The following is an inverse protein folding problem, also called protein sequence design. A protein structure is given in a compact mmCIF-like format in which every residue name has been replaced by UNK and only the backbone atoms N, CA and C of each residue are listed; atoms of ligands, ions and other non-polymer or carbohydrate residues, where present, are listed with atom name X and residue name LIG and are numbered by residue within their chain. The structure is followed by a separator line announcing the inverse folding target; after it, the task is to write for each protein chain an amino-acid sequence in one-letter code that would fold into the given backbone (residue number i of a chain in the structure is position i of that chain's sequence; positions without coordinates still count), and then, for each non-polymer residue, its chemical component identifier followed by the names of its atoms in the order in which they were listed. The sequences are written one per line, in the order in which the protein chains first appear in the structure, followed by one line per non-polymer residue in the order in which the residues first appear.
data_IF_459821447183
#
_entry.id   IF_459821447183
#
_cell.length_a   1.000
_cell.length_b   1.000
_cell.length_c   1.000
_cell.angle_alpha   90.00
_cell.angle_beta   90.00
_cell.angle_gamma   90.00
#
_symmetry.space_group_name_H-M   'P 1'
#
loop_
_entity.id
_entity.type
_entity.pdbx_description
1 polymer ?
#
# COMPACT_ATOMS: atom_id res chain seq x y z
N UNK A 1 23.42 -21.74 13.98
CA UNK A 1 22.70 -21.14 15.58
C UNK A 1 22.18 -20.07 14.80
N UNK A 2 20.45 -19.76 14.95
CA UNK A 2 19.93 -18.62 13.71
C UNK A 2 18.37 -19.51 14.08
N UNK A 3 17.67 -19.61 15.22
CA UNK A 3 16.37 -19.73 15.49
C UNK A 3 15.36 -18.45 15.29
N UNK A 4 14.83 -18.16 13.72
CA UNK A 4 13.83 -17.53 13.84
C UNK A 4 12.53 -18.57 13.81
N UNK A 5 12.58 -18.24 15.30
CA UNK A 5 10.85 -18.41 15.95
C UNK A 5 10.27 -17.42 14.92
N UNK A 6 9.30 -18.79 13.73
CA UNK A 6 8.14 -18.03 12.78
C UNK A 6 7.06 -18.07 14.06
N UNK A 7 6.68 -16.72 14.70
CA UNK A 7 5.76 -16.33 15.78
C UNK A 7 4.56 -16.48 14.44
N UNK A 8 3.73 -17.64 15.24
CA UNK A 8 2.49 -18.04 14.53
C UNK A 8 1.62 -17.04 15.12
N UNK A 9 1.41 -16.49 14.33
CA UNK A 9 0.46 -15.66 14.29
C UNK A 9 -1.37 -16.10 15.37
N UNK A 10 -1.59 -15.62 16.03
CA UNK A 10 -2.67 -15.94 16.81
C UNK A 10 -3.52 -14.96 16.16
N UNK A 11 -4.04 -15.49 14.92
CA UNK A 11 -4.83 -14.69 13.95
C UNK A 11 -6.38 -14.24 14.88
N UNK A 12 -6.42 -15.72 15.95
CA UNK A 12 -8.17 -15.31 17.10
C UNK A 12 -7.37 -13.79 17.81
N UNK A 13 -6.48 -13.41 18.35
CA UNK A 13 -6.48 -12.12 19.04
C UNK A 13 -6.01 -10.57 17.84
N UNK A 14 -5.73 -11.19 16.62
CA UNK A 14 -6.00 -10.29 15.33
C UNK A 14 -7.23 -9.76 15.02
N UNK A 15 -8.41 -11.40 14.90
CA UNK A 15 -9.62 -11.11 14.39
C UNK A 15 -10.59 -10.19 15.46
N UNK A 16 -10.45 -9.76 16.74
CA UNK A 16 -10.67 -8.83 17.43
C UNK A 16 -10.68 -7.11 17.26
N UNK A 17 -9.61 -6.99 16.06
CA UNK A 17 -9.31 -5.78 16.27
C UNK A 17 -9.29 -5.62 14.03
N UNK A 18 -9.87 -6.15 13.81
CA UNK A 18 -9.72 -6.27 12.29
C UNK A 18 -8.89 -6.84 11.50
N UNK A 19 -9.37 -7.34 9.87
CA UNK A 19 -7.58 -7.57 9.04
C UNK A 19 -8.41 -6.49 7.71
N UNK A 20 -7.32 -5.96 6.54
CA UNK A 20 -7.42 -5.54 5.40
C UNK A 20 -7.10 -5.78 4.80
N UNK A 21 -7.14 -6.28 3.46
CA UNK A 21 -6.05 -7.08 2.35
C UNK A 21 -5.64 -5.51 1.53
N UNK A 22 -4.81 -5.19 1.87
CA UNK A 22 -4.00 -3.70 1.08
C UNK A 22 -3.44 -4.36 -0.32
N UNK A 23 -3.69 -5.35 -0.53
CA UNK A 23 -3.40 -6.42 -1.78
C UNK A 23 -2.31 -7.47 -1.94
N UNK A 24 -2.62 -8.09 -3.44
CA UNK A 24 -1.81 -9.58 -3.48
C UNK A 24 -1.49 -9.27 -4.86
N UNK A 25 -0.16 -9.99 -4.61
CA UNK A 25 0.81 -10.05 -5.92
C UNK A 25 1.61 -11.50 -5.42
N UNK A 26 1.65 -12.17 -6.85
CA UNK A 26 2.20 -13.60 -7.36
C UNK A 26 1.91 -14.55 -5.38
N UNK A 27 1.28 -14.43 -4.88
CA UNK A 27 0.64 -15.19 -3.84
C UNK A 27 1.14 -14.23 -2.79
N UNK A 28 1.79 -14.30 -2.59
CA UNK A 28 1.76 -12.87 -1.20
C UNK A 28 0.61 -12.12 -1.24
N UNK A 29 0.84 -11.95 -0.04
CA UNK A 29 -0.64 -11.33 0.21
C UNK A 29 -0.25 -10.09 1.27
N UNK A 30 -0.50 -8.84 1.15
CA UNK A 30 0.39 -7.69 1.84
C UNK A 30 -1.28 -7.38 3.23
N UNK A 31 -1.22 -7.16 4.05
CA UNK A 31 -2.49 -7.04 5.11
C UNK A 31 -2.20 -6.27 6.26
N UNK A 32 -2.93 -5.27 6.46
CA UNK A 32 -2.48 -4.12 7.68
C UNK A 32 -4.14 -5.05 8.80
N UNK A 33 -3.41 -4.93 10.41
CA UNK A 33 -4.38 -5.62 11.11
C UNK A 33 -4.53 -4.08 12.06
N UNK A 34 -5.40 -3.89 12.74
CA UNK A 34 -6.23 -2.93 13.55
C UNK A 34 -5.73 -1.55 13.17
N UNK A 35 -5.36 -1.03 12.01
CA UNK A 35 -5.42 -0.05 11.24
C UNK A 35 -4.14 0.52 11.85
N UNK A 36 -2.79 0.06 12.02
CA UNK A 36 -2.06 0.04 12.64
C UNK A 36 -0.38 -0.85 12.21
N UNK A 37 -1.09 -1.93 12.13
CA UNK A 37 0.21 -3.14 11.93
C UNK A 37 0.26 -3.57 9.97
N UNK A 38 1.21 -3.10 9.44
CA UNK A 38 1.38 -3.82 7.84
C UNK A 38 2.38 -4.90 8.27
N UNK A 39 1.87 -5.90 7.21
CA UNK A 39 2.52 -7.36 7.02
C UNK A 39 2.73 -7.54 5.66
N UNK A 40 3.35 -8.70 5.27
CA UNK A 40 3.39 -9.45 4.40
C UNK A 40 3.49 -10.76 4.70
N UNK A 41 2.59 -11.19 4.42
CA UNK A 41 2.21 -12.77 4.64
C UNK A 41 2.43 -13.75 3.16
N UNK A 42 3.33 -14.75 3.44
CA UNK A 42 3.22 -15.92 2.39
C UNK A 42 2.25 -17.28 2.99
N UNK A 43 1.36 -17.40 2.06
CA UNK A 43 0.20 -18.42 2.73
C UNK A 43 0.71 -19.48 2.67
N UNK A 44 1.50 -19.79 1.79
CA UNK A 44 2.38 -21.06 1.25
C UNK A 44 3.22 -21.71 2.26
N UNK A 45 3.93 -20.72 2.93
CA UNK A 45 5.28 -21.14 3.47
C UNK A 45 4.60 -20.41 5.25
N UNK A 46 3.53 -20.08 5.40
CA UNK A 46 3.65 -19.53 6.75
C UNK A 46 4.19 -18.20 7.32
N UNK A 47 4.67 -17.55 6.28
CA UNK A 47 6.08 -16.98 6.73
C UNK A 47 4.96 -15.62 6.53
N UNK A 48 5.37 -15.23 7.91
CA UNK A 48 4.30 -13.55 7.79
C UNK A 48 5.81 -12.53 8.31
N UNK A 49 6.38 -11.44 7.72
CA UNK A 49 6.97 -10.29 8.37
C UNK A 49 6.45 -9.38 8.36
N UNK A 50 6.25 -8.25 9.35
CA UNK A 50 6.10 -6.86 9.81
C UNK A 50 6.50 -6.01 9.14
N UNK A 51 6.13 -5.03 8.83
CA UNK A 51 6.55 -3.53 8.17
C UNK A 51 6.13 -2.68 8.81
N UNK A 52 7.10 -1.72 8.76
CA UNK A 52 6.78 -0.41 9.44
C UNK A 52 6.01 0.48 9.16
N UNK A 53 4.99 1.57 9.13
CA UNK A 53 4.60 2.33 8.43
C UNK A 53 5.23 3.27 8.27
N UNK A 54 4.58 3.96 7.57
CA UNK A 54 5.28 5.06 6.61
C UNK A 54 5.01 6.19 7.48
N UNK A 55 6.34 7.19 7.66
CA UNK A 55 6.06 8.19 8.39
C UNK A 55 5.05 9.28 7.91
N UNK A 56 4.25 9.26 7.05
CA UNK A 56 2.83 9.97 6.60
C UNK A 56 1.45 9.40 7.13
N UNK A 57 2.00 8.18 7.87
CA UNK A 57 0.64 7.30 8.07
C UNK A 57 -0.55 7.71 8.86
N UNK A 58 -1.65 7.61 8.78
CA UNK A 58 -2.64 8.21 8.98
C UNK A 58 -4.32 6.87 9.30
N UNK A 59 -4.60 6.66 10.07
CA UNK A 59 -5.22 5.89 10.25
C UNK A 59 -6.63 5.84 9.71
N UNK A 60 -7.28 5.40 8.72
CA UNK A 60 -9.06 5.52 7.70
C UNK A 60 -8.53 6.54 7.21
N UNK A 61 -7.15 7.29 6.61
CA UNK A 61 -6.60 8.36 5.89
C UNK A 61 -5.71 8.24 4.89
N UNK A 62 -5.06 6.93 4.67
CA UNK A 62 -4.40 6.24 3.95
C UNK A 62 -4.93 4.89 3.54
N UNK A 63 -4.27 5.14 1.76
CA UNK A 63 -4.79 4.58 0.67
C UNK A 63 -4.11 3.59 0.14
N UNK A 64 -3.64 2.11 0.03
CA UNK A 64 -2.56 1.30 -0.10
C UNK A 64 -2.46 0.71 -1.49
N UNK A 65 -1.26 0.30 -1.89
CA UNK A 65 -1.01 -0.19 -3.04
C UNK A 65 -0.22 -1.27 -3.28
N UNK A 66 0.26 -2.52 -3.69
CA UNK A 66 1.02 -3.75 -3.25
C UNK A 66 1.24 -4.20 -5.03
N UNK A 67 2.46 -4.86 -5.07
CA UNK A 67 2.85 -5.34 -6.03
C UNK A 67 4.28 -5.11 -6.97
N UNK A 68 4.47 -6.65 -7.33
CA UNK A 68 5.69 -7.05 -8.30
C UNK A 68 6.31 -6.02 -8.95
N UNK A 69 7.40 -5.38 -9.07
CA UNK A 69 8.15 -4.59 -10.28
C UNK A 69 9.54 -5.10 -10.74
N UNK A 70 9.25 -5.66 -11.97
CA UNK A 70 10.26 -5.99 -12.81
C UNK A 70 11.49 -5.79 -12.52
N UNK A 71 11.80 -4.52 -12.56
CA UNK A 71 13.00 -3.70 -12.68
C UNK A 71 14.05 -3.50 -11.66
N UNK A 72 13.31 -3.75 -10.67
CA UNK A 72 14.21 -3.80 -9.50
C UNK A 72 13.63 -5.45 -8.70
N UNK A 73 12.94 -6.64 -9.33
CA UNK A 73 12.82 -7.76 -9.00
C UNK A 73 12.47 -8.42 -7.67
N UNK A 74 11.85 -7.17 -7.02
CA UNK A 74 11.13 -7.37 -5.56
C UNK A 74 9.80 -6.40 -5.71
N UNK A 75 8.63 -6.63 -4.72
CA UNK A 75 7.89 -6.16 -4.47
C UNK A 75 8.04 -4.71 -3.90
N UNK A 76 6.78 -3.82 -4.38
CA UNK A 76 6.61 -2.51 -3.47
C UNK A 76 5.35 -2.39 -2.80
N UNK A 77 5.60 -1.75 -1.96
CA UNK A 77 4.19 -1.24 -1.17
C UNK A 77 3.95 0.52 -1.67
N UNK A 78 3.38 0.88 -1.76
CA UNK A 78 2.56 2.63 -1.99
C UNK A 78 1.39 2.66 -0.95
N UNK A 79 1.78 3.98 -0.45
CA UNK A 79 0.75 4.50 0.22
C UNK A 79 0.19 5.71 -0.24
N UNK A 80 -0.86 6.51 -0.18
CA UNK A 80 -0.99 7.82 -0.43
C UNK A 80 -1.72 8.76 0.86
N UNK A 81 -1.70 9.20 1.73
CA UNK A 81 -2.10 9.72 3.00
C UNK A 81 -2.42 11.02 2.96
N UNK A 82 -3.70 11.30 3.14
CA UNK A 82 -3.96 12.66 2.80
C UNK A 82 -5.08 13.23 4.84
N UNK A 83 -4.49 13.91 4.88
CA UNK A 83 -5.59 14.47 6.19
C UNK A 83 -6.46 15.22 6.02
N UNK A 84 -7.80 14.68 6.91
CA UNK A 84 -9.27 15.40 6.57
C UNK A 84 -9.06 17.11 6.99
N UNK A 85 -9.67 17.52 5.48
CA UNK A 85 -9.59 18.59 5.33
C UNK A 85 -8.45 20.04 5.20
N UNK A 86 -7.16 18.64 4.80
CA UNK A 86 -6.34 18.98 3.92
C UNK A 86 -6.45 18.42 2.34
N UNK A 87 -5.52 19.80 1.58
CA UNK A 87 -5.95 19.37 0.17
C UNK A 87 -4.07 18.43 -0.27
N UNK A 88 -3.44 18.68 0.79
CA UNK A 88 -1.74 18.31 0.79
C UNK A 88 -1.90 17.05 1.21
N UNK A 89 -1.34 15.76 0.01
CA UNK A 89 -1.17 14.38 0.03
C UNK A 89 -0.01 14.26 0.19
N UNK A 90 0.45 13.17 1.18
CA UNK A 90 2.00 12.38 1.10
C UNK A 90 2.15 11.21 0.73
N UNK A 91 2.54 10.76 -0.42
CA UNK A 91 2.96 9.47 -1.15
C UNK A 91 4.58 9.06 -0.42
N UNK A 92 4.01 7.61 0.15
CA UNK A 92 5.31 6.90 0.28
C UNK A 92 5.28 5.59 -0.89
N UNK A 93 6.28 5.25 -0.91
CA UNK A 93 7.15 4.04 -1.30
C UNK A 93 7.78 2.96 -0.41
N UNK A 94 7.57 1.88 -0.71
CA UNK A 94 9.02 1.25 0.17
C UNK A 94 8.75 -0.17 -0.46
N UNK A 95 10.27 -0.84 -0.65
CA UNK A 95 10.52 -2.31 -1.14
C UNK A 95 10.66 -2.94 -0.26
N UNK A 96 10.12 -4.46 -0.30
CA UNK A 96 9.97 -5.09 0.56
C UNK A 96 11.23 -6.59 1.19
N UNK A 97 11.79 -6.99 -0.14
CA UNK A 97 12.75 -7.94 0.06
C UNK A 97 13.79 -7.62 -0.08
N UNK A 98 13.90 -7.04 -1.42
CA UNK A 98 15.71 -6.65 -1.97
C UNK A 98 16.45 -5.56 -0.92
N UNK A 99 17.72 -6.06 -1.90
CA UNK A 99 18.74 -4.82 -1.12
C UNK A 99 18.27 -3.15 -1.13
N UNK A 100 18.10 -2.39 0.23
CA UNK A 100 17.24 -1.31 0.10
C UNK A 100 16.35 -1.90 0.42
N UNK A 101 15.83 -2.82 1.15
CA UNK A 101 14.14 -2.41 1.81
C UNK A 101 13.75 -2.20 3.24
N UNK A 102 12.99 -1.84 3.70
CA UNK A 102 13.11 -1.63 5.08
C UNK A 102 12.89 0.06 5.17
N UNK A 103 13.19 1.02 4.54
CA UNK A 103 13.04 1.76 4.46
C UNK A 103 12.43 2.96 3.28
N UNK A 104 11.35 4.14 3.81
CA UNK A 104 10.00 4.15 3.04
C UNK A 104 10.84 5.59 2.16
N UNK A 105 10.67 5.40 1.12
CA UNK A 105 11.00 6.58 -0.22
C UNK A 105 9.51 7.25 -0.13
N UNK A 106 10.04 9.02 -0.34
CA UNK A 106 9.20 9.44 -0.60
C UNK A 106 8.81 9.67 -1.73
N UNK A 107 7.45 9.93 -2.26
CA UNK A 107 6.80 10.15 -3.69
C UNK A 107 6.17 11.66 -3.65
N UNK A 108 6.56 12.01 -5.04
CA UNK A 108 5.61 13.08 -5.35
C UNK A 108 4.08 12.77 -5.60
N UNK A 109 3.10 13.30 -4.77
CA UNK A 109 1.52 12.90 -4.95
C UNK A 109 1.11 14.11 -5.91
N UNK A 110 0.05 13.90 -6.30
CA UNK A 110 -0.41 14.96 -7.63
C UNK A 110 -1.69 15.92 -6.61
N UNK A 111 -1.21 17.32 -6.69
CA UNK A 111 -1.85 18.21 -6.45
C UNK A 111 -3.76 18.58 -7.24
N UNK A 112 -4.89 18.47 -6.40
CA UNK A 112 -5.57 18.67 -7.04
C UNK A 112 -6.77 17.36 -6.90
N UNK A 113 -6.01 16.33 -6.41
CA UNK A 113 -6.98 15.26 -6.35
C UNK A 113 -7.27 14.69 -4.52
N UNK A 114 -7.61 14.78 -4.37
CA UNK A 114 -8.79 13.93 -3.06
C UNK A 114 -8.72 12.46 -2.88
N UNK A 115 -8.61 11.52 -1.76
CA UNK A 115 -8.99 10.52 -1.61
C UNK A 115 -10.16 10.48 -1.30
N UNK A 116 -10.65 9.61 -2.13
CA UNK A 116 -12.17 8.77 -2.01
C UNK A 116 -11.87 8.10 -0.55
N UNK A 117 -13.19 8.23 0.35
CA UNK A 117 -13.25 8.00 1.43
C UNK A 117 -13.52 6.23 1.41
N UNK A 118 -14.46 5.75 -0.22
CA UNK A 118 -14.59 4.42 0.08
C UNK A 118 -13.89 3.68 -0.70
N UNK A 119 -12.71 4.09 -0.87
CA UNK A 119 -11.14 3.87 -1.37
C UNK A 119 -10.60 3.59 -0.39
N UNK A 120 -9.73 2.00 -0.27
CA UNK A 120 -8.57 2.09 0.86
C UNK A 120 -7.21 0.93 0.04
N UNK A 121 -7.83 0.25 -0.45
CA UNK A 121 -6.87 -0.73 -1.65
C UNK A 121 -6.79 -0.65 -2.66
N UNK A 122 -5.93 -0.23 -3.57
CA UNK A 122 -5.73 -0.40 -5.19
C UNK A 122 -5.71 -1.69 -5.66
N UNK A 123 -6.04 -1.72 -7.04
CA UNK A 123 -5.83 -2.80 -8.00
C UNK A 123 -4.39 -2.83 -8.98
N UNK A 124 -4.11 -3.67 -8.83
CA UNK A 124 -2.46 -3.89 -9.76
C UNK A 124 -3.04 -4.62 -10.50
N UNK A 125 -2.54 -3.58 -11.86
CA UNK A 125 -2.36 -4.04 -13.58
C UNK A 125 -1.24 -3.89 -13.90
N UNK A 126 -0.09 -4.60 -14.77
CA UNK A 126 0.92 -4.54 -15.44
C UNK A 126 1.38 -3.75 -14.52
N UNK A 127 2.17 -3.58 -13.40
CA UNK A 127 2.97 -3.03 -12.23
C UNK A 127 1.74 -1.47 -11.86
N UNK A 128 1.14 -1.19 -12.67
CA UNK A 128 0.42 -0.07 -11.98
C UNK A 128 -0.73 -0.18 -10.93
N UNK A 129 -0.64 0.29 -9.92
CA UNK A 129 -1.89 0.37 -8.82
C UNK A 129 -2.84 1.20 -9.32
N UNK A 130 -3.89 0.87 -9.44
CA UNK A 130 -4.83 2.12 -9.56
C UNK A 130 -5.97 2.29 -8.57
N UNK A 131 -6.53 3.65 -8.10
CA UNK A 131 -7.39 4.17 -7.06
C UNK A 131 -8.91 4.57 -7.35
N UNK A 132 -9.61 4.52 -6.96
CA UNK A 132 -11.14 5.40 -7.14
C UNK A 132 -10.65 6.76 -6.50
N UNK A 133 -10.60 7.83 -6.88
CA UNK A 133 -10.44 8.94 -6.46
C UNK A 133 -11.64 10.25 -6.62
N UNK A 134 -10.98 11.26 -6.32
CA UNK A 134 -11.97 12.76 -6.77
C UNK A 134 -10.85 13.61 -7.10
N UNK A 135 -11.37 14.01 -8.02
CA UNK A 135 -10.60 15.30 -9.01
C UNK A 135 -10.85 16.76 -8.70
N UNK A 136 -9.94 17.75 -9.21
CA UNK A 136 -10.37 18.81 -8.47
C UNK A 136 -11.55 19.71 -8.73
N UNK A 137 -12.43 18.83 -9.58
CA UNK A 137 -14.15 19.52 -9.82
C UNK A 137 -14.81 18.76 -9.11
N UNK A 138 -14.77 18.01 -7.84
CA UNK A 138 -14.97 17.10 -7.42
C UNK A 138 -15.60 15.78 -7.96
N UNK A 139 -15.37 15.25 -9.41
CA UNK A 139 -15.93 14.36 -10.03
C UNK A 139 -14.77 13.23 -9.58
N UNK A 140 -15.65 11.77 -10.08
CA UNK A 140 -14.53 10.79 -9.69
C UNK A 140 -14.03 9.98 -10.45
N UNK A 141 -12.69 10.18 -10.27
CA UNK A 141 -11.27 9.52 -11.75
C UNK A 141 -10.48 8.25 -11.09
N UNK A 142 -10.46 7.20 -12.12
CA UNK A 142 -9.19 6.46 -11.74
C UNK A 142 -7.90 7.30 -11.84
N UNK A 143 -6.82 6.88 -10.72
CA UNK A 143 -5.42 7.62 -10.50
C UNK A 143 -4.82 6.23 -10.36
N UNK A 144 -3.91 6.14 -11.66
CA UNK A 144 -3.22 4.87 -11.60
C UNK A 144 -1.64 5.68 -11.26
N UNK A 145 -0.73 4.29 -10.10
CA UNK A 145 0.66 5.00 -9.60
C UNK A 145 1.28 3.65 -10.70
N UNK A 146 2.11 3.99 -11.23
CA UNK A 146 3.13 3.18 -12.02
C UNK A 146 4.54 2.92 -10.34
N UNK A 147 4.45 1.50 -10.44
CA UNK A 147 5.05 1.05 -9.44
C UNK A 147 6.57 1.15 -9.62
N UNK A 148 7.17 1.10 -11.10
CA UNK A 148 8.87 1.26 -11.30
C UNK A 148 8.97 2.13 -11.48
N UNK A 149 8.38 3.21 -11.89
CA UNK A 149 8.55 4.86 -12.58
C UNK A 149 8.42 5.62 -11.02
N UNK A 150 7.53 4.93 -10.52
CA UNK A 150 7.02 6.03 -9.25
C UNK A 150 6.12 7.60 -9.37
N UNK A 151 5.40 7.19 -10.71
CA UNK A 151 4.73 8.38 -11.42
C UNK A 151 3.51 8.16 -11.37
N UNK A 152 2.38 8.91 -10.45
CA UNK A 152 0.92 8.92 -11.29
C UNK A 152 0.62 9.64 -12.45
N UNK A 153 -0.55 8.88 -12.80
CA UNK A 153 -1.53 9.71 -13.78
C UNK A 153 -2.85 9.32 -13.77
N UNK A 154 -3.79 10.32 -14.40
CA UNK A 154 -5.33 10.13 -14.26
C UNK A 154 -5.15 9.16 -15.28
N UNK A 155 -6.56 8.05 -15.53
CA UNK A 155 -6.76 7.63 -16.12
C UNK A 155 -7.63 7.90 -17.38
N UNK A 156 -7.68 8.37 -18.44
CA UNK A 156 -8.72 8.86 -19.22
C UNK A 156 -9.99 8.59 -18.95
N UNK A 157 -10.83 9.00 -19.31
CA UNK A 157 -12.14 8.50 -19.71
C UNK A 157 -12.54 8.06 -20.45
N UNK A 158 -13.16 7.46 -20.77
CA UNK A 158 -13.61 6.79 -22.60
C UNK A 158 -14.56 7.92 -23.11
#
# INVERSE_FOLDING_TARGET
LGSELSEQIDLDFYNQIGVYIVGSCDGLICLEFGSSHLYLWNPATGELRKIDNPPSYRRKETIWGFGYVSSIDDYKIVSVSQKLHSYRKRAHTLTVLGQGAGQWGKVDAPDGYNLDSRTYSGVLLDEVVFWRMINGLGALCIMGFDLGGETFREVPTP
#
